data_IF_741048636434
#
_entry.id   IF_741048636434
#
_cell.length_a   1.000
_cell.length_b   1.000
_cell.length_c   1.000
_cell.angle_alpha   90.00
_cell.angle_beta   90.00
_cell.angle_gamma   90.00
#
_symmetry.space_group_name_H-M   'P 1'
#
loop_
_entity.id
_entity.type
_entity.pdbx_description
1 polymer ?
#
# COMPACT_ATOMS: atom_id res chain seq x y z
N UNK A 1 45.89 41.67 -28.51
CA UNK A 1 46.16 40.39 -27.91
C UNK A 1 46.06 38.83 -28.52
N UNK A 2 47.37 38.24 -28.57
CA UNK A 2 48.01 37.35 -29.41
C UNK A 2 47.16 36.06 -29.78
N UNK A 3 47.00 35.33 -30.44
CA UNK A 3 46.63 34.07 -30.50
C UNK A 3 46.54 33.00 -29.13
N UNK A 4 47.82 33.26 -28.70
CA UNK A 4 48.48 32.37 -27.30
C UNK A 4 47.70 32.83 -26.58
N UNK A 5 47.53 34.04 -26.28
CA UNK A 5 47.38 34.78 -24.83
C UNK A 5 45.30 34.47 -24.65
N UNK A 6 45.00 34.35 -25.91
CA UNK A 6 43.30 33.94 -25.92
C UNK A 6 43.32 32.15 -25.35
N UNK A 7 44.10 31.66 -25.86
CA UNK A 7 44.34 29.72 -26.11
C UNK A 7 44.46 29.80 -23.80
N UNK A 8 45.49 31.07 -23.54
CA UNK A 8 45.85 30.80 -22.04
C UNK A 8 44.45 30.75 -21.05
N UNK A 9 44.09 32.25 -21.50
CA UNK A 9 42.33 32.84 -20.49
C UNK A 9 41.67 31.48 -20.55
N UNK A 10 41.60 31.10 -22.25
CA UNK A 10 40.84 29.77 -21.97
C UNK A 10 40.64 28.75 -21.24
N UNK A 11 42.15 28.02 -20.95
CA UNK A 11 42.42 27.20 -20.20
C UNK A 11 41.92 27.58 -18.55
N UNK A 12 42.86 28.82 -18.04
CA UNK A 12 42.24 29.31 -17.16
C UNK A 12 40.86 29.29 -16.52
N UNK A 13 40.32 29.64 -17.67
CA UNK A 13 38.62 29.85 -17.20
C UNK A 13 38.03 28.70 -16.93
N UNK A 14 38.45 27.47 -17.75
CA UNK A 14 38.15 26.31 -18.12
C UNK A 14 38.29 25.36 -16.36
N UNK A 15 39.54 25.56 -15.95
CA UNK A 15 40.33 25.24 -14.69
C UNK A 15 39.24 25.71 -13.62
N UNK A 16 39.10 27.00 -13.47
CA UNK A 16 38.29 27.54 -13.13
C UNK A 16 37.16 26.99 -12.33
N UNK A 17 36.46 26.80 -13.61
CA UNK A 17 34.92 25.84 -13.68
C UNK A 17 34.61 24.82 -13.29
N UNK A 18 35.99 24.12 -13.87
CA UNK A 18 36.28 22.78 -13.07
C UNK A 18 36.66 22.48 -11.30
N UNK A 19 36.86 23.56 -11.06
CA UNK A 19 37.32 23.78 -9.52
C UNK A 19 35.85 23.90 -8.81
N UNK A 20 35.32 24.89 -9.41
CA UNK A 20 33.75 25.48 -8.78
C UNK A 20 32.56 24.49 -8.48
N UNK A 21 32.90 23.81 -9.99
CA UNK A 21 32.40 22.29 -9.99
C UNK A 21 32.24 21.12 -8.87
N UNK A 22 33.79 20.96 -8.61
CA UNK A 22 34.05 19.83 -7.36
C UNK A 22 33.78 20.39 -6.40
N UNK A 23 34.07 21.76 -6.07
CA UNK A 23 33.56 22.26 -4.74
C UNK A 23 32.22 22.19 -4.88
N UNK A 24 31.28 22.72 -5.84
CA UNK A 24 30.13 22.51 -5.92
C UNK A 24 29.14 21.00 -4.88
N UNK A 25 29.67 20.09 -6.25
CA UNK A 25 29.64 18.45 -5.93
C UNK A 25 30.28 17.63 -4.49
N UNK A 26 31.40 18.38 -4.35
CA UNK A 26 31.94 18.13 -2.36
C UNK A 26 30.88 18.96 -1.83
N UNK A 27 30.09 19.95 -1.68
CA UNK A 27 29.37 20.39 -1.05
C UNK A 27 28.29 19.75 -0.71
N UNK A 28 27.72 19.60 -2.25
CA UNK A 28 26.26 18.79 -2.09
C UNK A 28 26.38 17.33 -1.68
N UNK A 29 27.29 16.47 -1.74
CA UNK A 29 27.14 14.89 -1.30
C UNK A 29 27.92 14.92 -0.06
N UNK A 30 28.39 16.29 0.66
CA UNK A 30 28.03 15.96 2.19
C UNK A 30 26.79 16.75 3.24
N UNK A 31 25.50 17.19 1.82
CA UNK A 31 24.42 17.17 2.41
C UNK A 31 23.41 16.65 2.22
N UNK A 32 24.12 15.08 1.40
CA UNK A 32 23.17 14.08 1.05
C UNK A 32 24.09 12.92 1.51
N UNK A 33 24.84 13.20 2.34
CA UNK A 33 25.45 11.60 2.99
C UNK A 33 24.09 10.98 4.03
N UNK A 34 24.09 9.65 3.50
CA UNK A 34 22.28 9.07 4.70
C UNK A 34 23.07 8.47 6.03
N UNK A 35 24.59 8.94 5.66
CA UNK A 35 24.86 8.20 7.06
C UNK A 35 25.73 9.26 7.93
N UNK A 36 24.37 10.33 8.96
CA UNK A 36 25.37 11.04 9.95
C UNK A 36 24.57 10.90 10.97
N UNK A 37 24.94 9.93 11.91
CA UNK A 37 24.66 9.48 13.49
C UNK A 37 24.55 10.62 14.61
N UNK A 38 24.25 11.99 14.35
CA UNK A 38 24.85 12.66 15.77
C UNK A 38 23.32 13.61 15.99
N UNK A 39 22.23 13.02 15.84
CA UNK A 39 21.05 13.82 17.03
C UNK A 39 20.53 13.10 17.79
N UNK A 40 21.42 13.78 18.64
CA UNK A 40 20.91 12.99 20.14
C UNK A 40 19.42 12.97 20.72
N UNK A 41 18.88 11.68 20.53
CA UNK A 41 17.64 11.56 21.45
C UNK A 41 17.63 10.16 22.07
N UNK A 42 17.41 10.49 23.22
CA UNK A 42 16.80 9.26 24.19
C UNK A 42 16.27 7.94 23.71
N UNK A 43 17.03 6.78 23.87
CA UNK A 43 16.41 5.34 23.21
C UNK A 43 15.49 5.04 23.56
N UNK A 44 14.62 4.86 22.34
CA UNK A 44 14.09 3.59 22.24
C UNK A 44 13.95 2.95 21.08
N UNK A 45 14.22 1.82 21.71
CA UNK A 45 14.67 0.62 20.30
C UNK A 45 13.44 0.88 19.33
N UNK A 46 14.00 0.82 17.82
CA UNK A 46 13.68 0.70 16.82
C UNK A 46 13.23 -0.65 16.57
N UNK A 47 12.28 -1.11 17.55
CA UNK A 47 11.76 -2.41 17.05
C UNK A 47 10.84 -2.44 16.18
N UNK A 48 10.83 -3.10 14.65
CA UNK A 48 10.06 -2.52 13.84
C UNK A 48 8.45 -2.03 14.29
N UNK A 49 8.32 -0.39 14.13
CA UNK A 49 6.72 0.17 14.56
C UNK A 49 6.02 -0.15 13.29
N UNK A 50 5.10 -1.22 13.69
CA UNK A 50 4.28 -1.58 12.63
C UNK A 50 3.26 -0.32 12.10
N UNK A 51 3.31 -0.09 10.85
CA UNK A 51 2.79 1.02 10.32
C UNK A 51 1.05 0.97 11.09
N UNK A 52 0.55 2.06 11.46
CA UNK A 52 -1.43 2.21 11.86
C UNK A 52 -1.77 2.21 10.36
N UNK A 53 -2.81 1.33 10.69
CA UNK A 53 -3.77 1.17 9.17
C UNK A 53 -4.37 2.38 9.15
N UNK A 54 -4.69 3.16 8.19
CA UNK A 54 -5.38 4.59 8.04
C UNK A 54 -6.87 4.10 7.82
N UNK A 55 -7.68 5.02 8.85
CA UNK A 55 -8.97 4.63 8.77
C UNK A 55 -9.59 5.32 7.02
N UNK A 56 -10.71 4.83 6.67
CA UNK A 56 -11.43 5.03 5.86
C UNK A 56 -12.67 4.49 5.95
N UNK A 57 -14.01 5.25 5.26
CA UNK A 57 -15.01 5.09 4.73
C UNK A 57 -15.20 3.99 3.24
N UNK A 58 -16.31 2.92 2.98
CA UNK A 58 -16.52 2.22 2.15
C UNK A 58 -18.35 2.17 2.39
N UNK A 59 -18.65 1.50 1.41
CA UNK A 59 -20.29 1.60 1.85
C UNK A 59 -20.80 -0.24 1.53
N UNK A 60 -21.55 -0.54 2.43
CA UNK A 60 -22.11 -2.22 1.99
C UNK A 60 -23.07 -1.96 0.94
N UNK A 61 -23.53 -3.39 0.93
CA UNK A 61 -24.81 -3.22 -0.50
C UNK A 61 -25.62 -2.84 -0.11
N UNK A 62 -26.34 -2.40 0.61
CA UNK A 62 -27.63 -1.35 1.41
C UNK A 62 -26.88 0.08 1.00
N UNK A 63 -25.78 -0.09 0.91
CA UNK A 63 -25.38 1.89 0.86
C UNK A 63 -25.53 2.56 1.96
N UNK A 64 -25.11 1.44 3.18
CA UNK A 64 -24.68 2.05 4.85
C UNK A 64 -23.22 2.41 4.71
N UNK A 65 -22.26 3.50 5.36
CA UNK A 65 -21.12 3.63 5.70
C UNK A 65 -20.88 3.11 6.62
N UNK A 66 -19.51 2.34 6.24
CA UNK A 66 -19.03 1.24 6.66
C UNK A 66 -17.33 1.74 7.55
N UNK A 67 -16.89 2.25 8.16
CA UNK A 67 -15.17 2.00 8.76
C UNK A 67 -14.47 1.23 8.92
N UNK A 68 -13.12 1.14 8.49
CA UNK A 68 -12.43 0.47 9.17
C UNK A 68 -12.29 0.10 11.08
N UNK A 69 -12.27 1.86 11.26
CA UNK A 69 -12.46 1.65 13.01
C UNK A 69 -13.66 1.37 13.64
N UNK A 70 -14.50 0.49 12.74
CA UNK A 70 -15.90 -0.32 13.24
C UNK A 70 -15.51 -1.63 13.95
N UNK A 71 -14.53 -1.86 12.95
CA UNK A 71 -13.40 -3.40 13.54
C UNK A 71 -12.51 -2.98 14.41
N UNK A 72 -11.97 -2.22 15.21
CA UNK A 72 -11.18 -1.91 16.00
C UNK A 72 -11.34 -3.10 17.20
N UNK A 73 -10.31 -3.45 17.38
CA UNK A 73 -9.87 -5.15 18.42
C UNK A 73 -10.06 -6.18 17.47
N UNK A 74 -10.54 -6.45 16.05
CA UNK A 74 -10.63 -7.74 15.78
C UNK A 74 -9.34 -6.95 14.80
N UNK A 75 -8.80 -9.09 14.41
CA UNK A 75 -7.37 -8.86 13.21
C UNK A 75 -8.63 -8.67 11.95
N UNK A 76 -7.93 -7.93 10.77
CA UNK A 76 -9.24 -7.32 9.92
C UNK A 76 -8.10 -7.76 8.53
N UNK A 77 -9.09 -8.58 7.28
CA UNK A 77 -8.02 -8.97 6.12
C UNK A 77 -8.30 -7.71 5.19
N UNK A 78 -8.05 -6.86 4.54
CA UNK A 78 -8.37 -6.52 3.62
C UNK A 78 -8.13 -6.06 2.29
N UNK A 79 -8.69 -6.70 1.13
CA UNK A 79 -8.44 -7.05 0.13
C UNK A 79 -9.59 -6.13 -1.02
N UNK A 80 -8.27 -5.39 -1.47
CA UNK A 80 -8.47 -4.42 -2.76
C UNK A 80 -9.21 -5.62 -4.24
N UNK A 81 -10.24 -5.46 -4.79
CA UNK A 81 -10.31 -6.33 -5.81
C UNK A 81 -11.29 -5.47 -6.81
N UNK A 82 -11.32 -6.00 -8.32
CA UNK A 82 -12.88 -5.44 -8.87
C UNK A 82 -12.94 -6.41 -10.34
N UNK A 83 -14.07 -6.36 -10.57
CA UNK A 83 -15.16 -7.74 -11.63
C UNK A 83 -14.24 -8.33 -12.96
N UNK A 84 -13.53 -7.31 -13.59
CA UNK A 84 -12.78 -7.10 -14.11
C UNK A 84 -10.94 -7.53 -14.10
N UNK A 85 -10.65 -7.93 -12.79
CA UNK A 85 -9.60 -7.88 -12.75
C UNK A 85 -8.97 -9.74 -12.79
N UNK A 86 -8.31 -10.07 -13.89
CA UNK A 86 -8.14 -11.68 -13.62
C UNK A 86 -7.79 -12.23 -12.39
N UNK A 87 -6.26 -11.68 -12.12
CA UNK A 87 -5.78 -12.41 -11.09
C UNK A 87 -6.69 -11.80 -9.36
N UNK A 88 -7.35 -11.12 -9.33
CA UNK A 88 -8.11 -11.04 -8.55
C UNK A 88 -9.54 -12.25 -8.61
N UNK A 89 -10.06 -12.42 -9.55
CA UNK A 89 -10.92 -13.74 -9.96
C UNK A 89 -10.30 -14.85 -9.21
N UNK A 90 -8.71 -14.95 -9.91
CA UNK A 90 -7.95 -16.17 -9.52
C UNK A 90 -7.89 -16.70 -7.59
N UNK A 91 -7.90 -16.20 -6.93
CA UNK A 91 -7.79 -15.77 -5.61
C UNK A 91 -9.21 -15.90 -4.80
N UNK A 92 -10.70 -15.42 -5.22
CA UNK A 92 -11.48 -15.01 -5.03
C UNK A 92 -11.54 -16.50 -4.25
N UNK A 93 -11.99 -17.74 -4.73
CA UNK A 93 -12.33 -18.75 -4.66
C UNK A 93 -11.48 -19.59 -3.19
N UNK A 94 -10.08 -19.02 -3.02
CA UNK A 94 -9.39 -19.05 -1.58
C UNK A 94 -10.12 -18.32 -0.65
N UNK A 95 -10.26 -17.09 -1.14
CA UNK A 95 -10.93 -16.04 -0.13
C UNK A 95 -12.08 -16.75 0.80
N UNK A 96 -12.97 -17.26 -0.19
CA UNK A 96 -14.53 -17.63 0.22
C UNK A 96 -14.05 -19.06 0.81
N UNK A 97 -13.08 -19.94 0.51
CA UNK A 97 -12.67 -21.30 1.23
C UNK A 97 -12.60 -20.35 2.58
N UNK A 98 -11.38 -20.09 2.88
CA UNK A 98 -11.08 -19.41 4.30
C UNK A 98 -11.83 -18.66 4.90
N UNK A 99 -12.94 -17.64 4.41
CA UNK A 99 -14.10 -17.21 5.10
C UNK A 99 -14.29 -18.15 5.61
N UNK A 100 -15.33 -18.92 5.04
CA UNK A 100 -16.30 -19.91 5.51
C UNK A 100 -15.85 -20.48 7.22
N UNK A 101 -14.33 -20.51 6.85
CA UNK A 101 -13.79 -21.26 8.08
C UNK A 101 -12.67 -20.25 9.37
N UNK A 102 -13.15 -18.96 9.04
CA UNK A 102 -12.46 -17.84 9.51
C UNK A 102 -13.52 -16.93 9.90
N UNK A 103 -14.59 -16.68 9.29
CA UNK A 103 -15.63 -15.60 9.90
C UNK A 103 -15.60 -15.01 11.17
N UNK A 104 -15.70 -16.00 12.30
CA UNK A 104 -15.83 -15.66 13.61
C UNK A 104 -14.95 -15.30 14.15
N UNK A 105 -13.57 -15.73 13.65
CA UNK A 105 -12.55 -15.47 13.95
C UNK A 105 -11.78 -13.94 13.70
N UNK A 106 -11.93 -13.95 12.29
CA UNK A 106 -11.40 -12.56 11.22
C UNK A 106 -12.50 -11.82 10.61
N UNK A 107 -12.12 -10.73 10.36
CA UNK A 107 -12.95 -10.16 9.83
C UNK A 107 -12.15 -9.44 8.17
N UNK A 108 -13.48 -10.23 7.60
CA UNK A 108 -12.97 -9.75 5.69
C UNK A 108 -13.50 -8.53 5.43
N UNK A 109 -12.75 -7.76 4.91
CA UNK A 109 -12.94 -6.33 4.42
C UNK A 109 -12.66 -6.91 2.69
N UNK A 110 -13.74 -7.06 2.30
CA UNK A 110 -13.47 -7.52 0.48
C UNK A 110 -13.65 -6.27 -0.50
N UNK A 111 -13.30 -5.38 -0.23
CA UNK A 111 -13.32 -3.74 -1.09
C UNK A 111 -13.30 -3.71 -2.70
N UNK A 112 -14.54 -3.31 -3.24
CA UNK A 112 -14.72 -2.96 -4.32
C UNK A 112 -14.49 -1.94 -4.98
N UNK A 113 -13.02 -1.89 -6.03
CA UNK A 113 -13.12 -0.33 -6.13
C UNK A 113 -13.82 -0.10 -7.38
N UNK A 114 -14.61 0.56 -7.09
CA UNK A 114 -15.70 1.58 -8.05
C UNK A 114 -15.10 3.12 -8.25
N UNK A 115 -14.90 2.36 -9.72
CA UNK A 115 -14.22 3.74 -10.88
C UNK A 115 -14.78 3.90 -11.78
N UNK A 116 -16.34 3.95 -11.47
CA UNK A 116 -17.60 4.38 -12.16
C UNK A 116 -17.71 4.16 -13.85
N UNK A 117 -16.66 3.39 -14.31
CA UNK A 117 -16.77 3.20 -15.78
C UNK A 117 -16.35 1.60 -16.10
N UNK A 118 -15.09 1.01 -15.55
CA UNK A 118 -14.43 -0.65 -15.80
C UNK A 118 -15.27 -1.50 -14.88
N UNK A 119 -15.08 -0.69 -13.43
CA UNK A 119 -15.85 -1.26 -12.23
C UNK A 119 -17.29 -0.30 -11.21
N UNK A 120 -18.20 -1.32 -11.60
CA UNK A 120 -19.39 -0.48 -11.02
C UNK A 120 -19.99 -1.43 -9.95
N UNK A 121 -20.93 -0.89 -8.86
CA UNK A 121 -21.53 -1.68 -7.52
C UNK A 121 -22.13 -2.48 -8.48
N UNK A 122 -22.89 -2.77 -9.05
CA UNK A 122 -23.73 -3.42 -10.05
C UNK A 122 -22.81 -5.12 -9.97
N UNK A 123 -21.62 -4.39 -10.94
CA UNK A 123 -20.80 -5.21 -11.79
C UNK A 123 -20.33 -5.91 -10.73
N UNK A 124 -19.91 -5.62 -9.60
CA UNK A 124 -19.30 -6.27 -8.43
C UNK A 124 -20.08 -7.32 -7.81
N UNK A 125 -21.14 -6.47 -7.16
CA UNK A 125 -22.49 -7.61 -6.97
C UNK A 125 -22.79 -8.42 -7.89
N UNK A 126 -23.08 -8.59 -9.14
CA UNK A 126 -23.39 -9.40 -10.10
C UNK A 126 -22.65 -10.66 -9.92
N UNK A 127 -20.78 -10.73 -10.23
CA UNK A 127 -19.67 -11.18 -10.22
C UNK A 127 -19.87 -12.14 -8.91
N UNK A 128 -20.04 -11.74 -7.51
CA UNK A 128 -19.68 -12.59 -6.49
C UNK A 128 -21.11 -13.06 -6.24
N UNK A 129 -22.20 -12.73 -7.06
CA UNK A 129 -23.69 -13.48 -6.89
C UNK A 129 -23.57 -14.78 -8.04
N UNK A 130 -23.09 -14.14 -8.71
CA UNK A 130 -22.58 -15.52 -10.15
C UNK A 130 -21.73 -16.33 -9.84
N UNK A 131 -20.69 -16.46 -8.92
CA UNK A 131 -19.59 -17.28 -8.10
C UNK A 131 -20.62 -17.91 -6.61
N UNK A 132 -21.43 -17.31 -6.81
CA UNK A 132 -21.60 -17.80 -4.85
C UNK A 132 -21.37 -17.50 -3.86
N UNK A 133 -20.40 -16.70 -4.05
CA UNK A 133 -19.34 -16.36 -2.70
C UNK A 133 -19.87 -15.51 -1.16
N UNK A 134 -19.54 -16.03 -0.41
CA UNK A 134 -20.72 -15.91 0.96
C UNK A 134 -19.82 -14.58 1.69
N UNK A 135 -18.73 -14.49 1.19
CA UNK A 135 -17.41 -13.13 1.97
C UNK A 135 -18.30 -11.83 1.69
N UNK A 136 -18.62 -11.18 2.92
CA UNK A 136 -18.73 -9.62 2.48
C UNK A 136 -18.46 -8.42 1.70
N UNK A 137 -19.26 -8.20 0.82
CA UNK A 137 -18.68 -7.48 0.00
C UNK A 137 -19.09 -5.26 0.38
N UNK A 138 -17.84 -4.82 0.27
CA UNK A 138 -18.29 -3.25 0.12
C UNK A 138 -16.86 -2.64 -0.73
N UNK A 139 -18.00 -1.17 -0.80
CA UNK A 139 -17.72 -0.55 -2.22
C UNK A 139 -17.17 0.88 -1.95
N UNK A 140 -15.71 0.96 -2.55
CA UNK A 140 -15.31 2.32 -2.53
C UNK A 140 -15.36 2.75 -3.64
N UNK A 141 -16.28 3.24 -3.82
CA UNK A 141 -16.76 4.64 -4.65
C UNK A 141 -16.52 6.08 -4.43
N UNK A 142 -15.79 6.75 -3.46
CA UNK A 142 -15.43 7.69 -3.25
C UNK A 142 -13.65 7.58 -3.55
N UNK A 143 -13.03 6.03 -3.80
CA UNK A 143 -11.60 5.83 -3.58
C UNK A 143 -11.25 6.37 -2.46
N UNK A 144 -11.37 6.58 -1.49
CA UNK A 144 -11.04 6.83 0.03
C UNK A 144 -9.99 5.70 0.47
N UNK A 145 -10.90 4.89 0.42
CA UNK A 145 -9.79 3.41 1.09
C UNK A 145 -8.65 3.26 -0.07
N UNK A 146 -9.13 3.20 -1.70
CA UNK A 146 -7.76 3.07 -2.63
C UNK A 146 -6.62 4.31 -2.66
N UNK A 147 -7.02 5.40 -2.18
CA UNK A 147 -6.47 6.12 -1.40
C UNK A 147 -5.38 5.88 -0.26
N UNK A 148 -6.23 6.07 0.70
CA UNK A 148 -5.72 6.18 2.29
C UNK A 148 -4.45 4.74 1.84
N UNK A 149 -4.73 3.75 1.04
CA UNK A 149 -3.29 2.61 1.14
C UNK A 149 -2.87 2.59 -0.21
N UNK A 150 -2.58 3.67 -1.04
CA UNK A 150 -2.18 3.63 -2.15
C UNK A 150 -2.00 2.70 -3.14
N UNK A 151 -3.45 2.05 -3.14
CA UNK A 151 -3.83 1.01 -4.16
C UNK A 151 -3.58 1.01 -5.59
N UNK A 152 -2.33 0.88 -5.82
CA UNK A 152 -2.16 1.34 -7.62
C UNK A 152 -1.87 0.04 -8.22
N UNK A 153 -2.35 -1.36 -7.35
CA UNK A 153 -2.50 -2.74 -8.65
C UNK A 153 -3.52 -3.63 -7.94
N UNK A 154 -4.27 -4.31 -8.70
CA UNK A 154 -5.08 -5.42 -8.54
C UNK A 154 -4.86 -6.10 -8.70
N UNK A 155 -4.95 -7.08 -7.49
CA UNK A 155 -5.17 -7.21 -5.75
C UNK A 155 -4.38 -6.63 -5.21
N UNK A 156 -4.84 -5.86 -4.48
CA UNK A 156 -3.47 -5.95 -3.01
C UNK A 156 -4.58 -6.42 -1.58
N UNK A 157 -4.03 -6.95 -1.20
CA UNK A 157 -4.01 -7.42 0.31
C UNK A 157 -3.74 -6.79 1.44
N UNK A 158 -4.03 -6.59 2.72
CA UNK A 158 -3.20 -6.33 4.10
C UNK A 158 -3.61 -7.39 5.07
N UNK A 159 -2.78 -7.51 6.07
CA UNK A 159 -2.93 -7.75 7.32
C UNK A 159 -2.76 -6.95 8.66
N UNK A 160 -4.04 -6.58 9.20
CA UNK A 160 -4.24 -6.00 10.04
C UNK A 160 -4.90 -6.45 11.67
N UNK A 161 -3.73 -5.98 12.65
CA UNK A 161 -3.65 -6.59 13.48
C UNK A 161 -4.91 -5.77 14.48
N UNK A 162 -5.16 -6.56 15.46
CA UNK A 162 -6.53 -5.93 16.71
C UNK A 162 -6.33 -4.55 17.06
N UNK A 163 -4.82 -4.20 16.89
CA UNK A 163 -4.52 -2.94 17.76
C UNK A 163 -4.34 -1.97 16.52
N UNK A 164 -4.91 -2.48 15.23
CA UNK A 164 -5.27 -1.79 14.21
C UNK A 164 -3.85 -1.05 13.52
N UNK A 165 -2.69 -2.09 13.40
CA UNK A 165 -1.81 -1.81 12.51
C UNK A 165 -1.53 -2.91 11.52
N UNK A 166 -0.69 -2.12 10.38
CA UNK A 166 -0.40 -3.42 9.54
C UNK A 166 0.78 -3.92 9.95
N UNK A 167 0.25 -5.55 9.58
CA UNK A 167 1.39 -6.59 9.97
C UNK A 167 2.13 -7.14 8.63
N UNK A 168 1.18 -6.82 7.64
CA UNK A 168 2.07 -7.52 6.06
C UNK A 168 0.92 -6.86 4.80
N UNK A 169 1.54 -7.02 3.88
CA UNK A 169 0.66 -6.98 3.04
C UNK A 169 1.07 -7.68 1.73
N UNK A 170 0.42 -8.07 0.29
CA UNK A 170 0.72 -8.88 -0.92
C UNK A 170 -0.51 -7.50 -2.01
N UNK A 171 0.51 -7.77 -3.14
CA UNK A 171 0.61 -7.23 -3.91
C UNK A 171 -0.03 -8.53 -5.30
N UNK A 172 -0.66 -8.18 -6.00
CA UNK A 172 -1.34 -9.69 -7.10
C UNK A 172 -1.55 -10.80 -6.18
N UNK A 173 -2.17 -11.34 -6.63
CA UNK A 173 -3.08 -12.47 -6.52
C UNK A 173 -2.56 -13.60 -5.55
N UNK A 174 -2.77 -13.90 -4.06
CA UNK A 174 -2.64 -14.82 -3.18
C UNK A 174 -3.31 -16.47 -3.41
N UNK A 175 -2.71 -17.20 -2.84
CA UNK A 175 -3.10 -18.81 -2.72
C UNK A 175 -3.66 -18.98 -1.12
N UNK A 176 -4.40 -19.84 -0.71
CA UNK A 176 -4.77 -20.31 0.11
C UNK A 176 -3.69 -19.90 1.88
N UNK A 177 -2.81 -20.89 1.48
CA UNK A 177 -1.60 -20.80 2.34
C UNK A 177 -1.01 -19.36 2.87
N UNK A 178 -0.78 -19.02 1.92
CA UNK A 178 -0.16 -17.27 1.77
C UNK A 178 -1.37 -16.62 2.73
N UNK A 179 -2.53 -16.53 2.47
CA UNK A 179 -3.88 -16.00 3.21
C UNK A 179 -3.80 -16.39 4.48
N UNK A 180 -3.83 -17.82 4.91
CA UNK A 180 -3.92 -18.52 6.13
C UNK A 180 -2.65 -18.15 6.77
N UNK A 181 -1.22 -17.82 6.57
CA UNK A 181 -0.56 -17.59 7.05
C UNK A 181 -0.51 -16.02 7.48
N UNK A 182 -1.09 -15.46 6.23
CA UNK A 182 -1.29 -13.57 6.51
C UNK A 182 -2.40 -13.69 7.73
N UNK A 183 -3.37 -14.72 8.14
CA UNK A 183 -4.47 -14.56 9.27
C UNK A 183 -4.04 -14.86 10.50
N UNK A 184 -2.76 -16.06 10.48
CA UNK A 184 -2.15 -15.85 11.86
C UNK A 184 -1.43 -15.61 12.06
N UNK A 185 -0.94 -14.50 11.57
CA UNK A 185 0.64 -13.86 11.71
C UNK A 185 -0.65 -12.37 12.44
N UNK A 186 -1.67 -12.00 12.58
CA UNK A 186 -2.77 -11.07 12.54
C UNK A 186 -3.88 -11.45 14.05
N UNK A 187 -3.67 -12.80 14.43
CA UNK A 187 -4.22 -13.24 15.76
C UNK A 187 -3.67 -13.54 17.17
N UNK A 188 -2.82 -12.68 17.22
CA UNK A 188 -1.53 -12.57 18.49
C UNK A 188 -1.95 -11.06 18.74
#
# INVERSE_FOLDING_TARGET
MTKQTKTIIGIVVFAAFLIIVYWGYTILSKTFNPQDPASNNTGSSQADELQAAPDFTVFDQDGNPVKLSDFAGKPVVLNFWASWCPPCKSEMPHFNTVYQNQKDAVVFLMINQVDGQRETKEKGLMYITDQGFDFPIYFDTELEASIAYGVSTLPTTLFISPDGRIVSGYRGAIDEATLLSGIESIKN
#
